data_IF_364138594235
#
_entry.id   IF_364138594235
#
_cell.length_a   1.000
_cell.length_b   1.000
_cell.length_c   1.000
_cell.angle_alpha   90.00
_cell.angle_beta   90.00
_cell.angle_gamma   90.00
#
_symmetry.space_group_name_H-M   'P 1'
#
loop_
_entity.id
_entity.type
_entity.pdbx_description
1 polymer ?
#
# COMPACT_ATOMS: atom_id res chain seq x y z
N UNK A 1 13.36 -27.56 10.11
CA UNK A 1 12.43 -26.20 10.20
C UNK A 1 13.40 -25.22 9.80
N UNK A 2 12.55 -24.50 8.34
CA UNK A 2 13.68 -23.65 7.66
C UNK A 2 12.82 -22.51 7.98
N UNK A 3 13.68 -21.40 9.01
CA UNK A 3 12.83 -20.17 8.94
C UNK A 3 13.64 -19.54 7.28
N UNK A 4 12.80 -18.99 6.58
CA UNK A 4 13.48 -17.94 5.63
C UNK A 4 12.92 -17.20 6.05
N UNK A 5 14.22 -15.93 6.78
CA UNK A 5 13.90 -14.73 6.89
C UNK A 5 14.21 -14.15 5.53
N UNK A 6 12.75 -12.95 5.24
CA UNK A 6 13.22 -11.99 4.29
C UNK A 6 14.17 -11.18 4.48
N UNK A 7 15.27 -11.69 4.23
CA UNK A 7 16.59 -10.27 4.62
C UNK A 7 16.97 -9.31 3.57
N UNK A 8 16.19 -8.86 3.01
CA UNK A 8 16.02 -7.97 1.60
C UNK A 8 14.75 -6.74 2.17
N UNK A 9 14.82 -5.57 2.81
CA UNK A 9 13.79 -4.83 2.97
C UNK A 9 13.35 -4.11 1.11
N UNK A 10 13.43 -5.36 0.12
CA UNK A 10 13.14 -4.68 -0.87
C UNK A 10 11.83 -5.34 -1.41
N UNK A 11 10.63 -4.06 -1.33
CA UNK A 11 9.23 -5.05 -1.32
C UNK A 11 9.41 -5.82 -2.42
N UNK A 12 8.89 -7.19 -2.68
CA UNK A 12 8.57 -8.18 -3.43
C UNK A 12 8.80 -7.99 -4.84
N UNK A 13 10.01 -7.88 -5.95
CA UNK A 13 9.68 -7.75 -6.96
C UNK A 13 8.53 -8.54 -7.50
N UNK A 14 8.32 -9.38 -7.21
CA UNK A 14 6.76 -9.67 -8.27
C UNK A 14 5.77 -9.05 -7.72
N UNK A 15 5.83 -8.50 -6.23
CA UNK A 15 4.37 -6.88 -6.52
C UNK A 15 4.71 -6.24 -7.06
N UNK A 16 5.77 -5.77 -7.19
CA UNK A 16 6.16 -4.59 -8.18
C UNK A 16 5.90 -4.88 -9.33
N UNK A 17 6.61 -5.70 -10.02
CA UNK A 17 6.14 -6.18 -11.38
C UNK A 17 5.07 -6.34 -11.86
N UNK A 18 4.04 -6.61 -10.43
CA UNK A 18 2.74 -6.83 -10.82
C UNK A 18 1.94 -5.50 -11.37
N UNK A 19 2.15 -4.88 -9.99
CA UNK A 19 1.46 -3.02 -10.04
C UNK A 19 1.99 -2.37 -11.29
N UNK A 20 3.53 -2.82 -11.66
CA UNK A 20 3.73 -1.68 -12.98
C UNK A 20 3.42 -2.47 -14.21
N UNK A 21 2.47 -3.50 -14.21
CA UNK A 21 2.35 -4.30 -15.18
C UNK A 21 1.16 -3.41 -16.18
N UNK A 22 1.95 -2.82 -17.55
CA UNK A 22 0.64 -1.69 -18.00
C UNK A 22 0.13 -2.59 -19.32
N UNK A 23 -0.65 -2.79 -19.36
CA UNK A 23 -1.79 -3.19 -20.29
C UNK A 23 -2.43 -2.45 -21.49
N UNK A 24 -1.17 -2.04 -22.83
CA UNK A 24 -2.20 -1.50 -23.69
C UNK A 24 -2.08 0.40 -23.18
N UNK A 25 -1.43 0.55 -22.61
CA UNK A 25 -1.21 1.97 -22.06
C UNK A 25 -2.22 2.41 -20.51
N UNK A 26 -2.88 1.42 -20.30
CA UNK A 26 -3.53 1.73 -18.90
C UNK A 26 -2.90 1.01 -17.43
N UNK A 27 -3.64 1.51 -16.78
CA UNK A 27 -2.60 0.83 -15.51
C UNK A 27 -2.91 -0.33 -15.14
N UNK A 28 -2.46 -1.27 -14.13
CA UNK A 28 -2.45 -2.67 -13.79
C UNK A 28 -4.09 -3.24 -13.43
N UNK A 29 -4.09 -4.17 -13.37
CA UNK A 29 -5.36 -4.63 -13.12
C UNK A 29 -5.50 -5.30 -12.01
N UNK A 30 -4.24 -4.32 -10.99
CA UNK A 30 -4.67 -4.83 -9.10
C UNK A 30 -5.13 -3.17 -8.88
N UNK A 31 -5.99 -2.64 -9.72
CA UNK A 31 -6.39 -1.39 -9.29
C UNK A 31 -7.18 -1.13 -8.07
N UNK A 32 -7.81 -2.31 -7.61
CA UNK A 32 -8.46 -2.80 -6.70
C UNK A 32 -7.45 -2.97 -5.33
N UNK A 33 -6.27 -3.01 -5.71
CA UNK A 33 -5.26 -3.33 -4.39
C UNK A 33 -5.51 -1.41 -3.67
N UNK A 34 -5.60 -1.10 -2.60
CA UNK A 34 -5.13 -0.12 -1.51
C UNK A 34 -4.21 -0.25 -0.98
N UNK A 35 -3.15 0.73 -1.89
CA UNK A 35 -1.61 1.28 -1.30
C UNK A 35 -1.71 2.40 -0.20
N UNK A 36 -0.77 2.38 0.38
CA UNK A 36 -0.73 3.43 1.80
C UNK A 36 0.78 3.98 1.34
N UNK A 37 0.99 5.65 1.39
CA UNK A 37 1.88 5.92 1.29
C UNK A 37 2.41 7.63 2.72
N UNK A 38 3.39 7.61 3.26
CA UNK A 38 3.35 8.77 4.16
C UNK A 38 4.19 9.67 2.95
N UNK A 39 3.52 10.94 3.03
CA UNK A 39 3.93 12.32 2.30
C UNK A 39 4.82 13.09 2.96
N UNK A 40 4.98 13.85 2.24
CA UNK A 40 6.06 15.00 3.23
C UNK A 40 5.74 15.85 3.71
N UNK A 41 4.39 15.80 4.12
CA UNK A 41 3.83 16.90 5.03
C UNK A 41 2.91 15.91 6.45
N UNK A 42 3.78 14.29 6.44
CA UNK A 42 3.66 13.51 7.45
C UNK A 42 2.05 12.87 7.60
N UNK A 43 1.22 13.48 6.46
CA UNK A 43 -0.12 12.42 6.41
C UNK A 43 0.05 11.39 5.28
N UNK A 44 -0.87 10.48 6.13
CA UNK A 44 -0.94 9.12 4.71
C UNK A 44 -1.70 9.01 3.70
N UNK A 45 -1.49 8.68 2.58
CA UNK A 45 -2.33 8.93 1.32
C UNK A 45 -2.44 7.55 1.28
N UNK A 46 -4.25 7.24 1.19
CA UNK A 46 -4.66 6.13 0.60
C UNK A 46 -4.98 6.36 -0.46
N UNK A 47 -4.52 5.24 -1.55
CA UNK A 47 -5.01 5.40 -3.09
C UNK A 47 -4.76 3.92 -4.20
N UNK A 48 -5.02 3.87 -4.73
CA UNK A 48 -4.75 2.95 -5.99
C UNK A 48 -3.75 3.11 -6.99
N UNK A 49 -3.04 2.16 -7.39
CA UNK A 49 -1.84 1.89 -8.75
C UNK A 49 -2.50 3.23 -9.83
N UNK A 50 -3.29 3.15 -9.87
CA UNK A 50 -3.81 4.49 -11.00
C UNK A 50 -3.36 5.57 -10.74
N UNK A 51 -3.78 6.83 -9.68
CA UNK A 51 -3.18 7.88 -9.00
C UNK A 51 -1.36 7.41 -9.31
N UNK A 52 -1.14 6.65 -8.50
CA UNK A 52 0.59 6.93 -8.83
C UNK A 52 1.04 6.45 -10.31
N UNK A 53 0.24 6.27 -10.93
CA UNK A 53 0.94 6.29 -12.40
C UNK A 53 0.58 7.28 -13.06
N UNK A 54 -0.27 7.94 -12.36
CA UNK A 54 -0.92 9.53 -12.86
C UNK A 54 0.31 10.75 -12.64
N UNK A 55 0.59 10.21 -11.08
CA UNK A 55 1.58 11.55 -10.09
C UNK A 55 2.71 11.16 -11.40
N UNK A 56 3.37 9.66 -11.33
CA UNK A 56 4.70 9.27 -11.96
C UNK A 56 4.74 10.39 -13.46
N UNK A 57 3.27 10.27 -13.95
CA UNK A 57 3.36 10.98 -15.57
C UNK A 57 3.34 12.33 -15.47
N UNK A 58 2.64 12.72 -14.80
CA UNK A 58 2.64 14.48 -14.45
C UNK A 58 3.92 14.95 -13.59
N UNK A 59 4.83 14.27 -12.66
CA UNK A 59 5.11 15.17 -11.95
C UNK A 59 7.05 14.25 -11.86
N UNK A 60 7.08 13.00 -12.04
CA UNK A 60 8.28 12.01 -12.09
C UNK A 60 8.72 11.57 -13.35
N UNK A 61 8.42 11.60 -14.34
CA UNK A 61 8.36 11.48 -15.90
C UNK A 61 9.83 11.30 -16.39
N UNK A 62 10.22 12.75 -16.05
CA UNK A 62 11.16 13.79 -16.60
C UNK A 62 12.45 12.85 -15.80
N UNK A 63 12.27 12.54 -14.46
CA UNK A 63 13.63 12.35 -13.66
C UNK A 63 13.36 10.63 -13.36
N UNK A 64 12.59 9.80 -13.47
CA UNK A 64 12.73 8.37 -14.22
C UNK A 64 12.02 7.77 -15.02
N UNK A 65 13.13 6.91 -15.81
CA UNK A 65 12.66 7.13 -17.17
C UNK A 65 11.33 5.71 -17.83
N UNK A 66 11.47 5.28 -16.68
CA UNK A 66 10.61 3.66 -16.20
C UNK A 66 9.25 3.85 -15.15
N UNK A 67 8.20 3.55 -15.14
CA UNK A 67 7.67 3.58 -13.71
C UNK A 67 7.52 2.69 -13.35
N UNK A 68 8.29 1.48 -13.61
CA UNK A 68 8.71 0.21 -12.41
C UNK A 68 9.88 0.69 -11.57
N UNK A 69 11.38 1.31 -11.97
CA UNK A 69 11.81 2.34 -11.39
C UNK A 69 11.34 3.14 -10.06
N UNK A 70 10.44 3.79 -10.52
CA UNK A 70 9.72 5.27 -9.66
C UNK A 70 9.33 4.12 -8.69
N UNK A 71 8.38 3.04 -9.06
CA UNK A 71 7.06 2.70 -8.57
C UNK A 71 8.34 1.66 -7.37
N UNK A 72 9.02 1.56 -7.81
CA UNK A 72 10.12 0.24 -6.81
C UNK A 72 10.99 1.57 -5.70
N UNK A 73 11.34 2.85 -6.22
CA UNK A 73 12.24 3.95 -5.12
C UNK A 73 10.97 4.37 -4.57
N UNK A 74 10.04 4.54 -4.73
CA UNK A 74 8.31 5.00 -4.32
C UNK A 74 8.12 4.21 -2.57
N UNK A 75 8.30 2.77 -3.19
CA UNK A 75 7.67 1.34 -2.18
C UNK A 75 8.85 0.90 -1.24
N UNK A 76 10.12 1.57 -1.57
CA UNK A 76 10.87 1.75 -0.67
C UNK A 76 11.48 2.31 -0.17
N UNK A 77 10.32 3.77 0.32
CA UNK A 77 10.46 4.92 1.05
C UNK A 77 11.74 5.93 0.38
N UNK A 78 12.03 5.31 -0.65
CA UNK A 78 13.64 6.26 -1.28
C UNK A 78 13.31 7.57 -2.22
N UNK A 79 11.25 7.63 -2.62
CA UNK A 79 10.94 8.67 -2.85
C UNK A 79 9.65 9.12 -1.96
N UNK A 80 9.38 10.52 -1.75
CA UNK A 80 8.24 10.89 -0.95
C UNK A 80 7.30 11.42 -2.18
N UNK A 81 5.97 10.90 -2.18
CA UNK A 81 5.24 11.99 -2.66
C UNK A 81 4.78 13.72 -2.17
N UNK A 82 5.02 14.62 -2.61
CA UNK A 82 4.59 15.53 -2.23
C UNK A 82 3.38 15.98 -2.24
N UNK A 83 2.54 16.08 -0.93
CA UNK A 83 0.88 16.37 -1.20
C UNK A 83 0.38 17.85 -1.91
N UNK A 84 1.66 18.67 -2.28
CA UNK A 84 1.41 19.58 -3.69
C UNK A 84 0.73 18.77 -4.68
N UNK A 85 1.32 18.06 -4.87
CA UNK A 85 1.18 16.99 -6.32
C UNK A 85 0.08 16.23 -5.92
N UNK A 86 -0.71 15.76 -5.06
CA UNK A 86 -2.18 15.11 -4.29
C UNK A 86 -3.17 16.69 -4.61
N UNK A 87 -3.01 17.45 -3.96
CA UNK A 87 -4.19 18.71 -3.91
C UNK A 87 -3.88 19.20 -5.45
N UNK A 88 -3.10 18.86 -6.41
CA UNK A 88 -3.60 19.59 -7.56
C UNK A 88 -4.18 18.69 -8.41
N UNK A 89 -4.22 17.14 -8.13
CA UNK A 89 -4.78 16.01 -9.10
C UNK A 89 -6.25 16.14 -8.10
N UNK A 90 -6.41 16.24 -6.58
CA UNK A 90 -7.91 16.19 -6.45
C UNK A 90 -8.71 17.18 -6.47
N UNK A 91 -8.61 18.35 -7.01
CA UNK A 91 -9.51 19.15 -7.58
C UNK A 91 -9.97 19.20 -9.00
N UNK A 92 -9.52 18.30 -9.70
CA UNK A 92 -9.92 17.81 -10.93
C UNK A 92 -10.87 16.32 -10.75
N UNK A 93 -10.90 16.21 -9.55
CA UNK A 93 -12.05 14.74 -9.61
C UNK A 93 -12.17 13.42 -9.91
N UNK A 94 -10.62 12.70 -10.11
CA UNK A 94 -10.40 11.99 -11.10
C UNK A 94 -9.97 10.31 -10.65
N UNK A 95 -9.27 10.81 -9.19
CA UNK A 95 -8.89 9.42 -8.54
C UNK A 95 -9.03 9.53 -7.22
N UNK A 96 -8.89 8.01 -6.47
CA UNK A 96 -9.10 7.58 -5.24
C UNK A 96 -7.71 8.06 -4.83
N UNK A 97 -8.23 9.30 -3.99
CA UNK A 97 -6.93 10.01 -2.86
C UNK A 97 -7.11 10.15 -1.32
N UNK A 98 -7.23 9.62 -0.68
CA UNK A 98 -7.77 9.85 0.80
C UNK A 98 -7.00 10.14 1.63
N UNK A 99 -6.56 11.45 2.36
CA UNK A 99 -5.99 11.85 3.01
C UNK A 99 -5.82 11.50 5.18
N UNK A 100 -5.27 10.98 5.46
CA UNK A 100 -5.82 10.97 7.18
C UNK A 100 -4.14 11.66 7.71
N UNK A 101 -4.74 12.17 8.75
CA UNK A 101 -3.19 11.70 9.60
C UNK A 101 -3.07 10.36 10.60
N UNK A 102 -1.70 10.66 10.74
CA UNK A 102 -1.45 9.45 11.80
C UNK A 102 -2.20 9.58 13.15
N UNK A 103 -2.52 8.17 13.42
CA UNK A 103 -2.21 7.77 14.75
C UNK A 103 -1.07 7.48 15.38
N UNK A 104 -0.74 8.46 16.18
CA UNK A 104 0.49 8.10 17.20
C UNK A 104 0.52 6.68 18.53
N UNK A 105 -0.81 6.28 18.77
CA UNK A 105 -0.91 5.21 19.24
C UNK A 105 -0.84 4.19 18.83
N UNK A 106 -1.20 4.04 17.67
CA UNK A 106 -1.33 2.80 16.33
C UNK A 106 0.30 2.66 15.75
N UNK A 107 1.03 4.29 15.41
CA UNK A 107 2.16 4.26 14.78
C UNK A 107 3.00 3.89 15.94
N UNK A 108 2.71 4.01 16.73
CA UNK A 108 4.25 3.43 17.61
C UNK A 108 3.75 1.78 18.23
N UNK A 109 2.86 1.11 18.02
CA UNK A 109 2.74 -0.35 17.96
C UNK A 109 3.27 -1.29 17.15
N UNK A 110 3.90 -1.89 17.38
CA UNK A 110 4.43 -3.56 16.77
C UNK A 110 3.35 -4.01 15.96
N UNK A 111 3.68 -4.37 14.46
CA UNK A 111 2.70 -5.53 13.37
C UNK A 111 1.68 -6.46 14.32
N UNK A 112 2.51 -7.29 15.34
CA UNK A 112 2.31 -8.50 15.84
C UNK A 112 0.90 -7.59 16.59
N UNK A 113 0.75 -6.61 17.57
CA UNK A 113 0.28 -6.49 18.58
C UNK A 113 -0.96 -5.56 17.75
N UNK A 114 -0.66 -4.74 16.55
CA UNK A 114 -1.85 -4.47 15.52
C UNK A 114 -2.72 -6.07 15.44
N UNK A 115 -2.44 -6.61 14.73
CA UNK A 115 -2.69 -8.37 14.49
C UNK A 115 -3.61 -8.64 15.51
N UNK A 116 -2.71 -8.77 16.50
CA UNK A 116 -4.02 -9.57 18.15
C UNK A 116 -5.00 -8.35 18.15
N UNK A 117 -4.62 -7.01 18.29
CA UNK A 117 -5.75 -6.22 19.16
C UNK A 117 -6.93 -5.40 18.21
N UNK A 118 -6.69 -6.04 16.60
CA UNK A 118 -7.51 -4.99 15.58
C UNK A 118 -8.35 -5.98 14.46
N UNK A 119 -7.38 -7.25 14.57
CA UNK A 119 -7.42 -7.78 13.25
C UNK A 119 -8.22 -9.53 13.60
N UNK A 120 -8.82 -9.56 13.14
CA UNK A 120 -9.50 -11.11 13.07
C UNK A 120 -9.02 -12.14 11.97
N UNK A 121 -8.41 -13.08 12.76
CA UNK A 121 -8.05 -14.30 11.39
C UNK A 121 -8.81 -15.05 10.72
N UNK A 122 -8.87 -14.90 9.87
CA UNK A 122 -10.16 -15.94 8.83
C UNK A 122 -9.04 -17.02 8.46
N UNK A 123 -7.89 -17.22 8.04
CA UNK A 123 -6.92 -18.15 7.76
C UNK A 123 -5.30 -17.93 8.07
N UNK A 124 -4.48 -18.54 7.95
CA UNK A 124 -3.12 -18.77 7.84
C UNK A 124 -2.67 -17.15 6.98
N UNK A 125 -2.18 -16.16 7.95
CA UNK A 125 -1.58 -14.93 7.49
C UNK A 125 -2.72 -14.22 6.53
N UNK A 126 -3.64 -14.62 6.59
CA UNK A 126 -5.07 -13.59 5.84
C UNK A 126 -6.17 -13.22 7.55
N UNK A 127 -6.37 -11.53 7.03
CA UNK A 127 -6.63 -11.19 8.46
C UNK A 127 -7.87 -10.11 7.80
N UNK A 128 -8.94 -9.66 8.70
CA UNK A 128 -9.92 -9.06 8.04
C UNK A 128 -9.48 -8.21 9.37
N UNK A 129 -10.22 -6.89 8.60
CA UNK A 129 -10.43 -5.50 9.48
C UNK A 129 -11.83 -4.62 9.14
N UNK A 130 -12.25 -5.07 10.62
CA UNK A 130 -13.66 -4.70 10.68
C UNK A 130 -13.53 -3.28 11.18
N UNK A 131 -14.27 -2.10 10.54
CA UNK A 131 -14.30 -0.53 10.86
C UNK A 131 -15.50 -0.16 12.18
N UNK A 132 -16.31 -0.58 11.79
CA UNK A 132 -17.16 -0.13 12.62
C UNK A 132 -17.62 0.53 13.90
N UNK A 133 -16.65 -0.15 14.59
CA UNK A 133 -15.50 0.15 16.13
C UNK A 133 -14.90 1.25 16.24
N UNK A 134 -13.94 1.22 15.45
CA UNK A 134 -12.63 1.98 15.62
C UNK A 134 -12.78 3.20 14.44
N UNK A 135 -12.12 4.00 14.95
CA UNK A 135 -12.31 5.64 14.66
C UNK A 135 -11.09 5.53 13.29
N UNK A 136 -12.08 6.84 12.18
CA UNK A 136 -11.13 6.60 11.10
C UNK A 136 -9.90 6.92 11.06
N UNK A 137 -9.23 7.56 11.52
CA UNK A 137 -7.57 7.96 11.84
C UNK A 137 -6.99 6.28 11.98
N UNK A 138 -7.06 5.87 13.42
CA UNK A 138 -7.02 4.52 13.54
C UNK A 138 -6.95 3.61 12.74
N UNK A 139 -7.97 3.30 11.55
CA UNK A 139 -8.07 2.52 10.65
C UNK A 139 -6.65 2.75 9.79
N UNK A 140 -7.26 3.79 9.33
CA UNK A 140 -5.87 4.12 8.38
C UNK A 140 -4.30 3.93 8.91
N UNK A 141 -4.57 4.40 9.88
CA UNK A 141 -2.95 4.18 10.36
C UNK A 141 -2.90 2.67 10.31
N UNK A 142 -3.64 2.00 10.98
CA UNK A 142 -3.72 0.03 10.80
C UNK A 142 -3.21 -0.05 9.48
N UNK A 143 -4.12 0.36 8.46
CA UNK A 143 -4.02 -0.39 7.28
C UNK A 143 -2.30 0.09 6.26
N UNK A 144 -2.21 1.74 7.05
CA UNK A 144 -0.91 1.73 6.72
C UNK A 144 0.76 1.13 7.10
N UNK A 145 0.36 0.77 8.30
CA UNK A 145 1.02 -0.10 8.79
C UNK A 145 1.38 -1.49 8.34
N UNK A 146 0.44 -2.13 8.37
CA UNK A 146 0.34 -3.53 7.45
C UNK A 146 1.05 -3.16 5.96
N UNK A 147 0.43 -2.55 5.55
CA UNK A 147 0.93 -2.08 4.02
C UNK A 147 2.36 -1.86 3.55
N UNK A 148 3.17 -0.81 4.89
CA UNK A 148 4.34 -1.16 4.86
C UNK A 148 5.44 -2.31 5.54
N UNK A 149 4.50 -3.04 6.25
CA UNK A 149 4.78 -4.31 6.96
C UNK A 149 4.56 -6.00 5.50
N UNK A 150 4.88 -5.22 4.59
CA UNK A 150 4.28 -6.23 2.96
C UNK A 150 3.02 -7.38 3.46
N UNK A 151 1.63 -6.21 3.50
CA UNK A 151 1.05 -6.86 3.37
C UNK A 151 -0.04 -6.07 2.06
N UNK A 152 -1.02 -7.12 1.22
CA UNK A 152 -1.63 -6.74 0.62
C UNK A 152 -3.19 -6.51 1.17
N UNK A 153 -3.55 -5.28 0.81
CA UNK A 153 -4.87 -4.82 1.55
C UNK A 153 -5.88 -4.57 -0.11
N UNK A 154 -7.08 -5.05 0.47
CA UNK A 154 -8.25 -5.22 -0.69
C UNK A 154 -9.36 -5.32 0.58
N UNK A 155 -10.56 -4.62 -0.21
CA UNK A 155 -12.20 -4.11 0.25
C UNK A 155 -13.12 -4.68 -0.17
N UNK A 156 -14.00 -5.57 0.68
CA UNK A 156 -15.09 -6.11 0.52
C UNK A 156 -16.07 -5.38 0.89
N UNK A 157 -16.87 -4.89 -0.53
CA UNK A 157 -18.11 -3.64 -0.53
C UNK A 157 -19.38 -4.91 0.33
N UNK A 158 -19.42 -6.24 -0.27
CA UNK A 158 -20.53 -6.77 0.47
C UNK A 158 -20.43 -6.83 2.14
N UNK A 159 -19.07 -7.08 2.63
CA UNK A 159 -19.07 -7.11 3.92
C UNK A 159 -18.29 -6.14 4.78
N UNK A 160 -18.15 -4.71 4.23
CA UNK A 160 -17.90 -3.67 4.57
C UNK A 160 -16.63 -3.84 5.23
N UNK A 161 -15.53 -4.56 5.20
CA UNK A 161 -14.15 -4.81 5.18
C UNK A 161 -12.99 -5.23 4.66
N UNK A 162 -11.96 -4.47 5.48
CA UNK A 162 -10.61 -4.64 4.70
C UNK A 162 -10.32 -6.24 4.66
N UNK A 163 -9.92 -6.67 3.64
CA UNK A 163 -8.86 -8.06 3.75
C UNK A 163 -7.46 -7.82 3.62
N UNK A 164 -6.39 -8.51 4.29
CA UNK A 164 -5.45 -7.78 4.79
C UNK A 164 -4.31 -9.37 4.92
N UNK A 165 -3.56 -9.35 3.73
CA UNK A 165 -3.36 -10.92 3.26
C UNK A 165 -1.56 -10.56 3.18
N UNK A 166 -0.52 -11.22 3.67
CA UNK A 166 0.68 -11.22 3.85
C UNK A 166 1.21 -11.48 2.70
N UNK A 167 2.17 -10.96 1.51
CA UNK A 167 3.02 -10.68 0.79
C UNK A 167 3.45 -12.31 1.08
N UNK A 168 3.06 -13.96 0.59
CA UNK A 168 4.14 -14.49 0.49
C UNK A 168 5.39 -14.49 -0.28
N UNK A 169 6.66 -14.65 0.11
CA UNK A 169 7.75 -14.12 -0.91
C UNK A 169 7.35 -15.98 -1.71
N UNK A 170 7.66 -15.86 -2.60
CA UNK A 170 7.66 -16.65 -3.84
C UNK A 170 8.67 -18.05 -3.21
N UNK A 171 8.54 -19.14 -2.84
CA UNK A 171 9.54 -19.85 -2.91
C UNK A 171 10.01 -20.45 -4.38
N UNK A 172 11.37 -19.84 -4.35
CA UNK A 172 12.15 -20.25 -5.86
C UNK A 172 11.87 -21.88 -5.60
N UNK A 173 11.33 -22.18 -6.94
CA UNK A 173 10.83 -23.38 -7.24
C UNK A 173 13.01 -24.21 -7.54
N UNK A 174 13.70 -24.23 -7.39
CA UNK A 174 14.68 -24.57 -7.63
C UNK A 174 14.39 -25.78 -8.29
N UNK A 175 14.58 -26.07 -9.27
CA UNK A 175 14.15 -27.16 -10.48
C UNK A 175 15.53 -28.19 -10.27
#
# INVERSE_FOLDING_TARGET
MFSLSCTEKNKNQNFINKLSSVQNGSPSLYFNYYLYFKMDNNEILETNIDLIYEIYKNYYSKKYTDFTIYLEELLNEKVTIKSEYINTLKKNNVFLANLSTIDDTIEKMSTENIEKKYLNLEQKDAFVLQTGKIEATKVKTILYKMFTNDYIITFSDYGGYYNIKRQLCDEQSYQ
#
